data_IF_833809817196
#
_entry.id   IF_833809817196
#
_cell.length_a   1.000
_cell.length_b   1.000
_cell.length_c   1.000
_cell.angle_alpha   90.00
_cell.angle_beta   90.00
_cell.angle_gamma   90.00
#
_symmetry.space_group_name_H-M   'P 1'
#
loop_
_entity.id
_entity.type
_entity.pdbx_description
1 polymer ?
#
# COMPACT_ATOMS: atom_id res chain seq x y z
N UNK A 1 11.65 -6.61 -6.56
CA UNK A 1 12.13 -5.30 -6.49
C UNK A 1 13.39 -5.17 -6.22
N UNK A 2 14.01 -5.44 -4.97
CA UNK A 2 15.13 -5.31 -4.83
C UNK A 2 16.40 -5.28 -5.30
N UNK A 3 16.57 -6.31 -6.64
CA UNK A 3 17.66 -6.45 -7.61
C UNK A 3 17.19 -5.31 -8.75
N UNK A 4 16.10 -4.95 -8.53
CA UNK A 4 16.08 -3.95 -9.88
C UNK A 4 16.07 -2.68 -9.79
N UNK A 5 15.51 -2.30 -8.74
CA UNK A 5 15.41 -1.22 -7.87
C UNK A 5 14.80 -1.11 -6.57
N UNK A 6 15.86 -0.71 -5.84
CA UNK A 6 16.80 -0.72 -4.23
C UNK A 6 15.70 0.26 -3.71
N UNK A 7 15.57 1.59 -4.26
CA UNK A 7 14.65 2.88 -3.85
C UNK A 7 13.41 2.30 -3.53
N UNK A 8 13.20 1.96 -4.76
CA UNK A 8 11.42 1.54 -4.72
C UNK A 8 11.81 0.44 -3.35
N UNK A 9 12.19 -1.04 -2.92
CA UNK A 9 12.37 -1.72 -2.17
C UNK A 9 11.86 -0.99 -0.77
N UNK A 10 12.81 -0.27 -0.64
CA UNK A 10 13.20 0.11 0.51
C UNK A 10 11.91 1.00 0.81
N UNK A 11 11.28 2.05 -0.37
CA UNK A 11 10.17 2.40 0.03
C UNK A 11 8.69 1.65 0.20
N UNK A 12 8.78 0.70 -0.41
CA UNK A 12 7.49 -0.08 -0.06
C UNK A 12 7.89 -1.38 1.13
N UNK A 13 8.98 -1.37 1.74
CA UNK A 13 9.49 -2.01 2.63
C UNK A 13 8.67 -1.09 4.20
N UNK A 14 8.92 0.16 3.81
CA UNK A 14 8.98 1.02 5.03
C UNK A 14 7.50 1.13 4.89
N UNK A 15 6.95 1.05 4.12
CA UNK A 15 5.25 1.39 3.83
C UNK A 15 4.69 0.14 4.43
N UNK A 16 4.54 -0.87 4.00
CA UNK A 16 4.99 -2.38 4.73
C UNK A 16 4.62 -2.76 5.92
N UNK A 17 6.10 -2.21 6.61
CA UNK A 17 6.33 -2.04 7.89
C UNK A 17 5.93 -1.33 8.72
N UNK A 18 4.91 0.01 8.30
CA UNK A 18 4.61 0.79 8.86
C UNK A 18 5.84 1.68 9.88
N UNK A 19 6.62 1.66 8.75
CA UNK A 19 7.91 2.94 8.95
C UNK A 19 6.72 4.07 8.65
N UNK A 20 6.16 3.88 7.30
CA UNK A 20 5.53 5.40 6.44
C UNK A 20 4.27 5.07 7.07
N UNK A 21 3.54 6.04 7.40
CA UNK A 21 2.33 5.95 7.96
C UNK A 21 1.39 7.41 7.58
N UNK A 22 2.09 7.89 6.81
CA UNK A 22 1.65 9.21 6.11
C UNK A 22 1.57 9.68 4.56
N UNK A 23 0.18 9.93 3.88
CA UNK A 23 0.39 9.97 2.29
C UNK A 23 0.88 9.20 1.60
N UNK A 24 0.34 7.48 2.14
CA UNK A 24 0.98 6.34 1.80
C UNK A 24 0.35 5.97 0.36
N UNK A 25 -0.89 6.48 0.16
CA UNK A 25 -1.37 6.11 -1.09
C UNK A 25 -0.94 6.74 -2.36
N UNK A 26 -0.40 8.56 -1.72
CA UNK A 26 0.31 9.50 -3.00
C UNK A 26 1.62 8.75 -2.97
N UNK A 27 2.23 8.52 -2.27
CA UNK A 27 3.57 7.39 -2.08
C UNK A 27 3.61 6.35 -3.13
N UNK A 28 2.72 5.51 -3.09
CA UNK A 28 2.46 4.38 -3.89
C UNK A 28 1.86 4.82 -5.15
N UNK A 29 1.52 5.68 -5.67
CA UNK A 29 0.87 6.35 -6.97
C UNK A 29 1.91 6.75 -7.75
N UNK A 30 2.93 7.96 -6.98
CA UNK A 30 3.86 8.84 -7.51
C UNK A 30 5.01 7.68 -7.70
N UNK A 31 5.75 6.76 -6.64
CA UNK A 31 6.45 6.19 -6.92
C UNK A 31 6.59 4.47 -7.68
N UNK A 32 5.15 4.15 -7.69
CA UNK A 32 4.80 2.73 -8.40
C UNK A 32 4.01 2.86 -9.23
N UNK A 33 3.63 3.92 -9.76
CA UNK A 33 2.69 4.33 -11.02
C UNK A 33 1.58 3.30 -10.78
N UNK A 34 0.86 3.11 -9.80
CA UNK A 34 -0.25 1.81 -9.60
C UNK A 34 -1.21 2.83 -9.36
N UNK A 35 -2.43 1.78 -9.51
CA UNK A 35 -3.73 2.53 -9.37
C UNK A 35 -4.59 1.67 -8.51
N UNK A 36 -4.13 0.47 -8.28
CA UNK A 36 -4.52 -0.66 -6.93
C UNK A 36 -3.69 -1.00 -6.38
N UNK A 37 -3.67 -1.26 -5.23
CA UNK A 37 -2.97 -2.39 -4.01
C UNK A 37 -3.91 -3.34 -3.41
N UNK A 38 -2.99 -4.64 -3.41
CA UNK A 38 -3.73 -5.54 -2.91
C UNK A 38 -2.81 -5.95 -1.19
N UNK A 39 -3.93 -5.96 -0.51
CA UNK A 39 -3.36 -6.42 0.65
C UNK A 39 -4.20 -7.73 0.84
N UNK A 40 -3.38 -8.68 1.72
CA UNK A 40 -3.09 -10.03 1.96
C UNK A 40 -4.06 -10.29 3.53
N UNK A 41 -4.48 -11.10 3.41
CA UNK A 41 -5.31 -11.41 5.36
C UNK A 41 -4.03 -11.81 5.70
N UNK A 42 -3.74 -11.02 7.13
CA UNK A 42 -2.65 -11.21 8.25
C UNK A 42 -1.86 -10.19 8.15
N UNK A 43 -1.92 -8.76 7.18
CA UNK A 43 -1.37 -7.79 7.05
C UNK A 43 -1.77 -6.84 7.80
N UNK A 44 -2.54 -6.21 8.83
CA UNK A 44 -3.34 -5.02 9.72
C UNK A 44 -2.56 -4.22 9.81
N UNK A 45 -1.43 -4.20 9.85
CA UNK A 45 -0.75 -2.80 9.81
C UNK A 45 -0.96 -1.59 8.29
N UNK A 46 -0.65 -2.52 6.84
CA UNK A 46 -0.90 -2.33 6.12
C UNK A 46 -1.80 -1.81 5.89
N UNK A 47 -3.13 -2.65 6.03
CA UNK A 47 -4.68 -2.31 5.76
C UNK A 47 -4.84 -0.97 6.61
N UNK A 48 -4.52 -1.32 7.83
CA UNK A 48 -4.64 0.35 8.87
C UNK A 48 -4.71 1.19 8.46
N UNK A 49 -3.22 1.63 7.79
CA UNK A 49 -2.45 2.64 7.33
C UNK A 49 -3.09 3.26 6.02
N UNK A 50 -3.70 2.19 5.06
CA UNK A 50 -4.64 2.43 3.89
C UNK A 50 -5.69 3.13 4.04
N UNK A 51 -6.38 2.38 5.06
CA UNK A 51 -7.64 3.16 5.64
C UNK A 51 -7.42 4.38 6.55
N UNK A 52 -7.01 4.58 7.09
CA UNK A 52 -6.03 5.82 6.93
C UNK A 52 -6.54 7.17 5.92
N UNK A 53 -5.88 6.76 4.83
CA UNK A 53 -5.30 7.58 3.73
C UNK A 53 -7.02 7.79 3.13
N UNK A 54 -7.54 9.02 2.70
CA UNK A 54 -8.21 9.38 2.30
C UNK A 54 -8.58 9.77 1.12
N UNK A 55 -7.40 9.23 0.34
CA UNK A 55 -6.71 8.63 -1.35
C UNK A 55 -6.79 7.43 -1.68
N UNK A 56 -6.83 6.45 -0.57
CA UNK A 56 -7.43 4.99 -0.48
C UNK A 56 -8.77 4.83 -0.75
N UNK A 57 -9.73 4.10 -1.40
CA UNK A 57 -10.93 3.22 -1.21
C UNK A 57 -10.82 1.78 -0.97
N UNK A 58 -11.43 1.54 -0.21
CA UNK A 58 -11.27 -0.20 -0.13
C UNK A 58 -12.41 -0.11 -1.29
N UNK A 59 -12.66 -1.12 -2.51
CA UNK A 59 -13.21 -1.82 -3.41
C UNK A 59 -13.93 -3.11 -3.32
N UNK A 60 -13.18 -3.97 -2.72
CA UNK A 60 -12.97 -5.28 -2.64
C UNK A 60 -12.38 -5.91 -1.42
N UNK A 61 -13.06 -6.77 -0.89
CA UNK A 61 -12.44 -7.44 0.37
C UNK A 61 -13.41 -9.13 0.14
N UNK A 62 -12.13 -10.21 0.74
CA UNK A 62 -12.70 -11.31 0.63
C UNK A 62 -11.95 -12.10 2.10
N UNK A 63 -11.89 -13.33 1.74
CA UNK A 63 -11.29 -14.23 2.94
C UNK A 63 -9.42 -13.99 2.82
N UNK A 64 -9.12 -13.90 1.43
CA UNK A 64 -7.61 -13.83 1.52
C UNK A 64 -7.42 -12.37 0.78
N UNK A 65 -7.76 -11.41 1.45
CA UNK A 65 -7.19 -9.78 1.73
C UNK A 65 -8.49 -8.77 1.15
N UNK A 66 -8.06 -7.85 0.56
CA UNK A 66 -8.36 -6.35 0.46
C UNK A 66 -7.99 -5.57 -0.84
N UNK A 67 -8.57 -5.12 -1.99
CA UNK A 67 -7.94 -4.04 -2.64
C UNK A 67 -8.37 -2.66 -2.60
N UNK A 68 -7.55 -2.11 -2.75
CA UNK A 68 -7.80 -0.34 -2.39
C UNK A 68 -7.07 0.68 -3.92
N UNK A 69 -8.38 0.65 -4.28
CA UNK A 69 -8.17 1.78 -5.22
C UNK A 69 -7.62 3.33 -4.82
N UNK A 70 -6.56 3.53 -5.37
CA UNK A 70 -5.80 4.93 -5.35
C UNK A 70 -6.31 5.82 -6.25
N UNK A 71 -7.25 6.82 -6.06
CA UNK A 71 -7.68 8.14 -6.36
C UNK A 71 -6.63 8.94 -6.52
#
# INVERSE_FOLDING_TARGET
MYLKDKQAYWQWYNIVTGRTSENICAIIKDEFSVHYVFVKTGNEKLKNNLEQDNLCQLVYEDSDGFIYKIN
#
